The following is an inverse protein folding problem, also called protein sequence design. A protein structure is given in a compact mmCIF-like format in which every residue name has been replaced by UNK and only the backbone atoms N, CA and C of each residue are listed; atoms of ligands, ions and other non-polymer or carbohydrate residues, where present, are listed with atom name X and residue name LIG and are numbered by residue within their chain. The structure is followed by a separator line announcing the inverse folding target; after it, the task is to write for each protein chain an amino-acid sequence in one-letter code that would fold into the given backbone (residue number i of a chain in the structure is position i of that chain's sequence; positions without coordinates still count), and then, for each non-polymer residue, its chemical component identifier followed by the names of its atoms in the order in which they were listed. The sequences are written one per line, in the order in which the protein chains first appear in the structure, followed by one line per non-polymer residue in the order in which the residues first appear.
data_IF_941619634451
#
_entry.id   IF_941619634451
#
_cell.length_a   1.000
_cell.length_b   1.000
_cell.length_c   1.000
_cell.angle_alpha   90.00
_cell.angle_beta   90.00
_cell.angle_gamma   90.00
#
_symmetry.space_group_name_H-M   'P 1'
#
loop_
_entity.id
_entity.type
_entity.pdbx_description
1 polymer ?
#
# COMPACT_ATOMS: atom_id res chain seq x y z
N UNK A 1 -16.57 -2.17 21.94
CA UNK A 1 -16.90 -2.30 22.90
C UNK A 1 -17.80 -0.54 23.54
N UNK A 2 -17.30 0.32 23.70
CA UNK A 2 -17.43 1.51 23.94
C UNK A 2 -18.04 2.46 23.63
N UNK A 3 -18.11 2.03 22.23
CA UNK A 3 -20.17 2.73 21.50
C UNK A 3 -20.99 2.22 22.19
N UNK A 4 -21.20 1.23 21.70
CA UNK A 4 -22.11 0.34 22.62
C UNK A 4 -22.81 0.89 23.87
N UNK A 5 -22.07 1.02 24.75
CA UNK A 5 -22.80 1.69 25.85
C UNK A 5 -23.03 3.12 25.79
N UNK A 6 -23.01 3.50 24.72
CA UNK A 6 -23.51 5.10 24.88
C UNK A 6 -25.18 5.19 24.56
N UNK A 7 -25.70 6.30 25.43
CA UNK A 7 -27.34 6.12 24.56
C UNK A 7 -27.48 5.98 23.06
N UNK A 8 -28.55 5.97 23.08
CA UNK A 8 -28.60 5.57 21.08
C UNK A 8 -28.57 6.88 20.64
N UNK A 9 -29.04 8.27 20.98
CA UNK A 9 -28.91 9.48 20.68
C UNK A 9 -27.18 9.87 20.21
N UNK A 10 -26.75 9.68 20.86
CA UNK A 10 -25.12 9.84 21.33
C UNK A 10 -24.89 8.57 19.93
N UNK A 11 -24.78 6.91 20.36
CA UNK A 11 -24.23 6.29 19.36
C UNK A 11 -24.80 6.21 17.93
N UNK A 12 -26.08 6.72 17.63
CA UNK A 12 -26.32 7.05 16.22
C UNK A 12 -25.62 8.45 15.33
N UNK A 13 -25.00 9.06 16.64
CA UNK A 13 -24.01 10.10 15.47
C UNK A 13 -22.58 9.46 15.48
N UNK A 14 -22.00 8.71 16.26
CA UNK A 14 -20.72 7.80 16.34
C UNK A 14 -20.67 7.35 14.93
N UNK A 15 -20.05 7.96 13.91
CA UNK A 15 -19.19 7.16 12.74
C UNK A 15 -17.39 6.19 12.92
N UNK A 16 -17.17 5.06 12.98
CA UNK A 16 -16.42 4.54 13.04
C UNK A 16 -15.79 3.69 12.11
N UNK A 17 -14.23 4.15 11.67
CA UNK A 17 -13.72 3.67 10.70
C UNK A 17 -12.49 2.57 11.19
N UNK A 18 -12.61 1.25 10.57
CA UNK A 18 -11.34 0.32 10.48
C UNK A 18 -10.17 0.53 9.56
N UNK A 19 -9.22 0.93 10.07
CA UNK A 19 -8.03 0.67 8.87
C UNK A 19 -7.58 -0.81 8.99
N UNK A 20 -8.61 -1.72 7.61
CA UNK A 20 -7.98 -2.75 7.65
C UNK A 20 -6.70 -2.77 6.66
N UNK A 21 -6.28 -3.76 5.44
CA UNK A 21 -4.75 -4.06 4.90
C UNK A 21 -5.09 -4.97 4.10
N UNK A 22 -4.94 -4.21 2.70
CA UNK A 22 -4.41 -5.57 1.71
C UNK A 22 -3.90 -6.66 2.10
N UNK A 23 -3.15 -6.81 3.10
CA UNK A 23 -2.51 -8.00 3.81
C UNK A 23 -3.41 -9.30 3.98
N UNK A 24 -4.65 -8.95 4.34
CA UNK A 24 -5.30 -9.62 4.92
C UNK A 24 -5.91 -10.71 3.58
N UNK A 25 -5.64 -10.32 2.54
CA UNK A 25 -5.37 -11.48 1.43
C UNK A 25 -4.80 -11.94 1.30
N UNK A 26 -3.81 -12.24 1.84
CA UNK A 26 -2.28 -13.06 1.52
C UNK A 26 -1.83 -13.71 0.70
N UNK A 27 -2.31 -15.10 0.71
CA UNK A 27 -1.47 -15.74 -0.36
C UNK A 27 -3.12 -15.91 -1.39
N UNK A 28 -2.97 -14.64 -2.45
CA UNK A 28 -4.35 -14.42 -2.64
C UNK A 28 -5.04 -15.71 -3.70
N UNK A 29 -6.42 -15.64 -3.44
CA UNK A 29 -6.83 -16.63 -4.40
C UNK A 29 -7.51 -15.64 -5.38
N UNK A 30 -7.98 -14.64 -5.88
CA UNK A 30 -8.17 -14.45 -6.76
C UNK A 30 -7.41 -13.13 -6.93
N UNK A 31 -7.97 -12.40 -8.37
CA UNK A 31 -6.99 -11.49 -8.91
C UNK A 31 -8.13 -10.55 -10.10
N UNK A 32 -8.21 -9.67 -10.00
CA UNK A 32 -7.93 -8.24 -8.89
C UNK A 32 -8.95 -8.80 -7.36
N UNK A 33 -8.18 -8.55 -6.61
CA UNK A 33 -9.09 -8.60 -5.08
C UNK A 33 -9.91 -7.65 -4.63
N UNK A 34 -10.94 -7.43 -4.22
CA UNK A 34 -12.23 -6.85 -4.29
C UNK A 34 -12.82 -7.15 -2.60
N UNK A 35 -13.77 -6.80 -2.21
CA UNK A 35 -14.48 -6.26 -0.96
C UNK A 35 -15.10 -8.23 -0.95
N UNK A 36 -15.12 -8.90 -1.52
CA UNK A 36 -15.75 -10.27 -1.69
C UNK A 36 -14.54 -11.46 -1.94
N UNK A 37 -13.36 -10.84 -2.00
CA UNK A 37 -12.33 -12.02 -2.69
C UNK A 37 -12.08 -12.77 -0.93
N UNK A 38 -11.86 -13.35 -0.80
CA UNK A 38 -11.58 -14.21 0.31
C UNK A 38 -10.39 -13.96 1.24
N UNK A 39 -9.61 -13.65 2.94
CA UNK A 39 -8.92 -13.37 3.22
C UNK A 39 -7.96 -14.83 2.84
N UNK A 40 -6.79 -15.04 3.52
CA UNK A 40 -5.53 -15.93 3.41
C UNK A 40 -4.86 -14.95 4.25
N UNK A 41 -4.85 -14.69 5.16
CA UNK A 41 -3.43 -14.06 5.66
C UNK A 41 -2.50 -15.50 5.80
N UNK A 42 -0.97 -14.76 5.52
CA UNK A 42 0.41 -15.20 5.63
C UNK A 42 0.83 -14.18 6.54
N UNK A 43 0.70 -13.33 7.68
CA UNK A 43 1.56 -13.27 8.82
C UNK A 43 1.11 -13.10 9.91
N UNK A 44 1.40 -12.76 10.68
CA UNK A 44 0.73 -12.25 12.50
C UNK A 44 0.04 -11.31 12.25
N UNK A 45 0.64 -9.81 11.54
CA UNK A 45 -0.73 -8.97 11.03
C UNK A 45 -1.19 -8.61 10.37
N UNK A 46 -1.65 -9.72 9.45
CA UNK A 46 -2.44 -9.81 8.36
C UNK A 46 -3.52 -10.67 9.15
N UNK A 47 -2.75 -11.39 10.08
CA UNK A 47 -4.22 -12.48 11.37
C UNK A 47 -4.69 -11.46 11.93
N UNK A 48 -4.25 -10.33 12.09
CA UNK A 48 -4.69 -9.41 13.90
C UNK A 48 -5.26 -8.37 13.08
N UNK A 49 -5.18 -8.24 11.37
CA UNK A 49 -6.07 -7.26 10.85
C UNK A 49 -7.39 -7.75 10.40
N UNK A 50 -7.25 -8.91 9.99
CA UNK A 50 -8.49 -9.52 9.69
C UNK A 50 -9.64 -9.84 11.33
N UNK A 51 -8.73 -10.06 12.10
CA UNK A 51 -9.82 -10.13 13.60
C UNK A 51 -10.48 -9.12 13.47
N UNK A 52 -9.73 -7.75 13.64
CA UNK A 52 -10.37 -6.60 13.60
C UNK A 52 -11.51 -6.30 12.71
N UNK A 53 -11.37 -6.35 11.25
CA UNK A 53 -12.42 -6.47 10.62
C UNK A 53 -13.50 -7.43 10.46
N UNK A 54 -13.36 -8.88 11.09
CA UNK A 54 -14.28 -9.33 11.43
C UNK A 54 -15.23 -8.82 12.65
N UNK A 55 -14.56 -8.27 13.57
CA UNK A 55 -14.93 -7.79 14.77
C UNK A 55 -16.38 -6.53 14.35
N UNK A 56 -15.27 -5.33 13.60
CA UNK A 56 -16.09 -4.43 13.74
C UNK A 56 -17.69 -4.78 12.38
N UNK A 57 -17.35 -5.65 11.45
CA UNK A 57 -18.42 -6.14 11.09
C UNK A 57 -19.80 -6.86 12.10
N UNK A 58 -18.76 -7.71 13.00
CA UNK A 58 -20.03 -8.29 13.52
C UNK A 58 -20.50 -7.05 14.58
N UNK A 59 -20.18 -6.28 14.91
CA UNK A 59 -20.74 -5.27 15.62
C UNK A 59 -21.15 -4.18 15.44
N UNK A 60 -21.02 -3.87 13.95
CA UNK A 60 -22.26 -3.11 13.33
C UNK A 60 -23.29 -4.19 12.89
N UNK A 61 -23.58 -5.26 12.59
CA UNK A 61 -24.81 -6.42 12.47
C UNK A 61 -25.22 -6.62 13.83
N UNK A 62 -24.71 -6.66 14.77
CA UNK A 62 -25.39 -6.88 15.80
C UNK A 62 -26.01 -6.17 16.86
N UNK A 63 -24.97 -4.71 16.32
CA UNK A 63 -25.73 -3.56 17.36
C UNK A 63 -25.52 -2.54 16.61
N UNK A 64 -26.21 -2.32 15.40
CA UNK A 64 -26.58 -1.60 14.33
C UNK A 64 -25.57 -0.02 14.75
N UNK A 65 -24.11 -0.07 14.93
CA UNK A 65 -23.12 0.42 14.79
C UNK A 65 -22.80 1.19 13.68
N UNK A 66 -23.03 2.57 12.91
CA UNK A 66 -22.25 2.70 12.08
C UNK A 66 -20.55 2.31 11.99
N UNK A 67 -19.74 1.66 11.13
CA UNK A 67 -19.01 1.33 11.69
C UNK A 67 -18.57 0.02 9.78
N UNK A 68 -17.47 0.90 9.65
CA UNK A 68 -16.87 0.56 7.80
C UNK A 68 -15.41 -0.15 8.27
N UNK A 69 -14.98 -1.02 6.87
CA UNK A 69 -14.03 -1.44 6.55
C UNK A 69 -13.11 -0.37 5.75
N UNK A 70 -11.77 0.22 6.22
CA UNK A 70 -11.27 0.33 4.56
C UNK A 70 -10.04 -0.68 4.38
N UNK A 71 -10.09 -1.60 2.74
CA UNK A 71 -9.50 -2.31 2.93
C UNK A 71 -8.28 -2.14 1.91
N UNK A 72 -7.11 -1.56 2.54
CA UNK A 72 -6.51 -0.25 1.99
C UNK A 72 -5.33 -1.44 1.56
N UNK A 73 -4.75 -0.81 0.34
CA UNK A 73 -3.40 -1.49 -0.60
C UNK A 73 -2.72 -0.46 0.10
N UNK A 74 -1.26 -0.58 -0.70
CA UNK A 74 0.25 0.18 -0.32
C UNK A 74 -0.33 1.40 -0.69
N UNK A 75 -0.26 2.62 0.19
CA UNK A 75 -0.19 3.76 -0.17
C UNK A 75 0.82 4.51 0.72
N UNK A 76 1.59 5.58 0.04
CA UNK A 76 2.88 6.52 -0.06
C UNK A 76 2.66 7.71 0.25
N UNK A 77 3.64 8.08 0.79
CA UNK A 77 4.12 9.56 0.50
C UNK A 77 5.45 9.81 1.07
N UNK A 78 5.68 11.42 0.93
CA UNK A 78 7.10 11.64 1.55
C UNK A 78 7.15 11.71 2.85
N UNK A 79 6.21 11.42 3.53
CA UNK A 79 5.68 10.59 5.32
C UNK A 79 5.96 9.36 5.49
N UNK A 80 6.09 8.69 4.83
CA UNK A 80 6.09 7.34 4.87
C UNK A 80 7.69 7.37 5.55
N UNK A 81 7.65 6.23 6.23
CA UNK A 81 8.33 5.61 7.34
C UNK A 81 9.76 4.92 7.09
N UNK A 82 10.74 5.81 7.10
CA UNK A 82 12.15 5.38 6.43
C UNK A 82 12.41 3.87 5.95
N UNK A 83 12.16 2.96 6.82
CA UNK A 83 12.22 1.78 6.91
C UNK A 83 11.25 0.51 5.65
N UNK A 84 10.41 1.77 5.22
CA UNK A 84 9.85 1.18 4.26
C UNK A 84 10.68 0.92 2.63
N UNK A 85 9.96 0.42 1.60
CA UNK A 85 11.11 0.10 0.30
C UNK A 85 10.87 0.62 -0.27
N UNK A 86 9.65 1.51 -0.61
CA UNK A 86 10.07 3.11 -0.95
C UNK A 86 10.37 3.83 -0.48
N UNK A 87 9.84 4.35 0.56
CA UNK A 87 11.29 5.27 0.84
C UNK A 87 12.83 5.20 1.27
N UNK A 88 13.01 3.70 1.37
CA UNK A 88 14.68 3.18 1.35
C UNK A 88 14.88 3.55 0.03
N UNK A 89 14.28 3.68 -1.41
CA UNK A 89 14.76 3.86 -2.21
C UNK A 89 14.58 5.23 -2.57
N UNK A 90 13.55 6.02 -2.50
CA UNK A 90 13.81 7.70 -2.64
C UNK A 90 14.84 7.98 -1.97
N UNK A 91 14.96 7.73 -0.25
CA UNK A 91 16.37 8.19 0.03
C UNK A 91 17.70 8.20 -0.30
N UNK A 92 17.74 6.63 -0.62
CA UNK A 92 19.15 6.11 -1.09
C UNK A 92 19.28 6.64 -2.23
N UNK A 93 17.93 7.01 -3.21
CA UNK A 93 18.59 7.90 -4.37
C UNK A 93 18.82 9.07 -3.95
N UNK A 94 18.24 9.76 -3.02
CA UNK A 94 18.92 11.20 -2.47
C UNK A 94 19.90 10.91 -2.27
N UNK A 95 20.64 9.68 -1.49
CA UNK A 95 21.79 9.97 -0.82
C UNK A 95 23.07 9.84 -2.32
N UNK A 96 22.80 9.00 -3.20
CA UNK A 96 23.22 8.68 -4.63
C UNK A 96 23.67 10.16 -4.84
N UNK A 97 22.60 11.17 -5.30
CA UNK A 97 22.33 12.44 -5.87
C UNK A 97 23.32 13.06 -5.00
N UNK A 98 23.20 13.28 -3.86
CA UNK A 98 24.24 13.81 -2.74
C UNK A 98 25.91 13.48 -2.80
N UNK A 99 25.80 12.45 -3.21
CA UNK A 99 27.29 11.74 -3.61
C UNK A 99 27.76 10.92 -1.83
N UNK A 100 26.15 10.91 -1.53
CA UNK A 100 27.07 10.25 0.08
C UNK A 100 26.48 8.52 0.10
N UNK A 101 26.17 8.24 -1.48
CA UNK A 101 26.26 6.97 -1.14
C UNK A 101 26.38 6.76 -2.42
N UNK A 102 27.03 5.18 -3.05
CA UNK A 102 27.67 4.77 -4.48
C UNK A 102 26.17 3.81 -4.70
N UNK A 103 25.61 2.65 -3.64
CA UNK A 103 24.73 2.18 -4.17
C UNK A 103 23.48 1.64 -2.93
N UNK A 104 22.38 1.05 -3.13
CA UNK A 104 21.70 0.90 -2.50
C UNK A 104 21.56 -0.35 -2.03
N UNK A 105 21.23 -1.23 -1.19
CA UNK A 105 20.72 -2.63 -1.02
C UNK A 105 19.64 -3.09 -0.60
N UNK A 106 18.95 -4.00 -1.65
CA UNK A 106 17.84 -3.94 -1.34
C UNK A 106 16.99 -5.98 -1.64
N UNK A 107 16.56 -6.50 -1.07
CA UNK A 107 15.87 -7.66 -0.92
C UNK A 107 15.38 -8.27 -2.48
N UNK A 108 14.08 -8.89 -2.04
CA UNK A 108 13.19 -9.45 -2.93
C UNK A 108 12.62 -8.06 -3.95
N UNK A 109 13.09 -7.88 -5.37
CA UNK A 109 12.67 -7.31 -6.10
C UNK A 109 11.53 -7.26 -6.97
N UNK A 110 10.98 -8.15 -7.28
CA UNK A 110 9.86 -8.95 -7.85
C UNK A 110 8.56 -8.94 -7.13
N UNK A 111 8.42 -8.37 -6.03
CA UNK A 111 7.51 -8.30 -5.80
C UNK A 111 6.33 -7.54 -6.36
N UNK A 112 5.26 -7.87 -6.10
CA UNK A 112 4.28 -6.73 -6.83
C UNK A 112 3.13 -6.13 -6.13
N UNK A 113 3.18 -4.31 -6.32
CA UNK A 113 2.45 -4.03 -5.49
C UNK A 113 1.06 -2.99 -6.26
N UNK A 114 0.65 -3.08 -5.77
CA UNK A 114 -0.45 -1.79 -5.81
C UNK A 114 -0.12 -0.57 -4.98
N UNK A 115 0.44 0.54 -5.49
CA UNK A 115 0.86 1.57 -4.83
C UNK A 115 -0.05 3.08 -5.01
N UNK A 116 -0.82 3.71 -4.26
CA UNK A 116 -1.29 4.34 -4.31
C UNK A 116 -0.40 5.81 -3.61
N UNK A 117 -1.26 6.99 -3.32
CA UNK A 117 -1.08 8.25 -2.57
C UNK A 117 -1.71 8.01 -0.88
N UNK A 118 -1.25 8.19 -0.04
CA UNK A 118 -1.56 9.01 0.98
C UNK A 118 -2.95 9.18 1.44
N UNK A 119 -2.56 10.63 0.60
CA UNK A 119 -3.91 12.12 0.33
C UNK A 119 -4.98 10.95 -0.13
N UNK A 120 -5.26 10.42 -0.94
CA UNK A 120 -5.92 10.02 -1.71
C UNK A 120 -7.09 9.11 -1.23
N UNK A 121 -5.96 7.79 -0.40
CA UNK A 121 -6.66 7.01 0.63
C UNK A 121 -7.25 7.61 1.79
N UNK A 122 -6.38 8.84 2.29
CA UNK A 122 -7.73 9.65 3.66
C UNK A 122 -8.59 10.80 2.88
N UNK A 123 -8.51 10.67 1.73
CA UNK A 123 -9.91 11.54 1.07
C UNK A 123 -10.93 9.91 1.23
N UNK A 124 -11.06 8.63 0.99
CA UNK A 124 -10.99 7.33 1.04
C UNK A 124 -12.11 7.41 1.97
N UNK A 125 -11.05 7.45 2.83
CA UNK A 125 -11.64 7.09 4.46
C UNK A 125 -12.29 8.08 5.07
N UNK A 126 -12.59 8.96 4.49
CA UNK A 126 -13.17 10.33 5.26
C UNK A 126 -14.39 9.57 3.98
N UNK A 127 -15.04 9.53 3.28
CA UNK A 127 -15.59 9.38 1.98
C UNK A 127 -16.44 8.61 2.42
N UNK A 128 -15.86 7.19 3.10
CA UNK A 128 -16.58 6.33 3.29
C UNK A 128 -17.71 6.33 4.86
N UNK A 129 -16.98 7.58 5.70
CA UNK A 129 -18.10 8.00 6.97
C UNK A 129 -18.93 8.92 6.43
N UNK A 130 -19.43 9.97 5.07
CA UNK A 130 -19.91 10.47 4.88
C UNK A 130 -21.16 10.18 4.39
N UNK A 131 -21.01 8.63 4.12
CA UNK A 131 -21.83 7.19 3.63
C UNK A 131 -23.47 7.20 4.51
N UNK A 132 -24.72 6.94 4.15
CA UNK A 132 -25.58 7.25 5.25
C UNK A 132 -26.09 5.64 5.95
N UNK A 133 -25.56 4.71 4.99
CA UNK A 133 -24.96 3.02 5.70
C UNK A 133 -23.77 2.87 5.43
N UNK A 134 -23.48 2.21 6.71
CA UNK A 134 -21.51 1.33 6.75
C UNK A 134 -21.80 0.29 5.76
N UNK A 135 -20.41 0.24 5.41
CA UNK A 135 -20.06 -0.73 4.24
C UNK A 135 -18.75 -0.56 4.66
N UNK A 136 -18.20 -1.79 3.45
CA UNK A 136 -16.61 -2.03 3.64
C UNK A 136 -16.01 -1.95 2.24
N UNK A 137 -15.00 -1.19 2.30
CA UNK A 137 -13.73 -0.39 0.90
C UNK A 137 -12.77 -0.99 0.36
N UNK A 138 -12.72 -1.35 -0.71
CA UNK A 138 -11.41 -1.68 -1.11
C UNK A 138 -10.61 0.06 -1.48
N UNK A 139 -9.92 0.45 -1.54
CA UNK A 139 -9.14 1.30 -1.33
C UNK A 139 -7.66 1.21 -2.67
N UNK A 140 -7.64 1.48 -3.74
CA UNK A 140 -6.73 0.59 -4.31
C UNK A 140 -6.60 1.13 -5.37
N UNK A 141 -5.40 1.23 -6.25
CA UNK A 141 -4.92 2.02 -7.65
C UNK A 141 -5.59 1.13 -9.12
N UNK A 142 -5.97 0.16 -8.81
CA UNK A 142 -6.00 -0.93 -9.82
C UNK A 142 -4.85 -0.97 -10.90
N UNK A 143 -3.85 -0.74 -10.30
CA UNK A 143 -2.22 -0.57 -11.06
C UNK A 143 -1.32 -1.59 -9.99
N UNK A 144 -0.85 -2.33 -10.98
CA UNK A 144 0.49 -3.22 -9.98
C UNK A 144 1.70 -3.16 -10.65
N UNK A 145 3.00 -2.95 -9.52
CA UNK A 145 4.00 -2.58 -10.29
C UNK A 145 5.28 -3.42 -8.96
N UNK A 146 6.35 -4.17 -9.62
CA UNK A 146 6.81 -4.90 -9.28
C UNK A 146 7.98 -3.64 -8.51
N UNK A 147 8.36 -4.39 -7.34
CA UNK A 147 9.37 -3.44 -7.01
C UNK A 147 10.90 -2.70 -7.73
N UNK A 148 10.91 -3.75 -8.59
CA UNK A 148 11.87 -3.12 -9.82
C UNK A 148 11.60 -2.18 -11.04
N UNK A 149 10.43 -2.00 -10.99
CA UNK A 149 9.82 -1.05 -11.66
C UNK A 149 9.69 0.36 -10.95
N UNK A 150 9.20 0.35 -9.86
CA UNK A 150 9.38 1.16 -8.93
C UNK A 150 10.87 2.21 -8.81
N UNK A 151 11.68 0.77 -8.85
CA UNK A 151 13.20 1.46 -8.87
C UNK A 151 13.62 2.07 -10.29
N UNK A 152 13.13 1.88 -11.12
CA UNK A 152 13.52 2.15 -13.12
C UNK A 152 12.96 3.28 -12.92
N UNK A 153 11.64 3.75 -12.19
CA UNK A 153 10.87 5.04 -12.64
C UNK A 153 11.15 5.73 -11.58
N UNK A 154 11.90 5.83 -10.05
CA UNK A 154 12.22 6.46 -9.33
C UNK A 154 13.53 7.24 -9.70
N UNK A 155 15.06 6.02 -10.59
CA UNK A 155 15.88 6.62 -10.79
C UNK A 155 16.05 7.41 -12.47
N UNK A 156 15.01 6.81 -12.91
CA UNK A 156 14.62 7.76 -14.12
C UNK A 156 14.04 8.75 -13.82
N UNK A 157 13.40 9.20 -12.95
CA UNK A 157 12.49 10.92 -12.40
C UNK A 157 13.74 11.66 -11.87
N UNK A 158 15.19 11.06 -11.75
CA UNK A 158 16.48 12.15 -11.74
C UNK A 158 17.27 11.93 -12.31
N UNK A 159 16.83 11.45 -14.28
CA UNK A 159 17.75 11.21 -15.18
C UNK A 159 18.75 10.24 -15.11
N UNK A 160 18.44 9.34 -14.24
CA UNK A 160 19.19 8.16 -13.96
C UNK A 160 18.79 6.98 -14.87
N UNK A 161 19.36 6.43 -15.81
CA UNK A 161 18.45 5.44 -16.76
C UNK A 161 19.48 3.79 -15.74
N UNK A 162 18.51 3.07 -15.77
CA UNK A 162 19.73 2.12 -15.06
C UNK A 162 19.73 0.72 -16.21
N UNK A 163 20.73 0.07 -16.57
CA UNK A 163 20.32 -1.53 -16.84
C UNK A 163 20.84 -2.73 -15.97
N UNK A 164 20.28 -3.74 -16.05
CA UNK A 164 20.29 -4.49 -14.93
C UNK A 164 20.71 -5.88 -15.49
N UNK A 165 21.84 -6.55 -14.77
CA UNK A 165 22.69 -7.45 -15.21
C UNK A 165 22.72 -8.56 -14.40
N UNK A 166 22.82 -10.02 -14.79
CA UNK A 166 23.11 -11.15 -13.51
C UNK A 166 21.15 -11.11 -13.03
N UNK A 167 20.73 -12.40 -12.37
CA UNK A 167 19.40 -12.77 -11.83
C UNK A 167 19.59 -13.22 -10.61
N UNK A 168 18.46 -13.00 -10.18
CA UNK A 168 18.21 -13.43 -8.67
C UNK A 168 18.97 -12.14 -7.43
N UNK A 169 19.90 -13.36 -6.68
CA UNK A 169 20.96 -12.63 -5.18
C UNK A 169 22.03 -11.82 -6.33
N UNK A 170 22.34 -12.35 -7.76
CA UNK A 170 23.24 -11.72 -8.04
C UNK A 170 22.84 -10.21 -9.25
N UNK A 171 21.92 -10.00 -9.17
CA UNK A 171 20.99 -9.48 -9.85
C UNK A 171 21.69 -8.10 -9.74
N UNK A 172 22.06 -6.95 -10.30
CA UNK A 172 23.02 -5.79 -9.94
C UNK A 172 22.17 -4.55 -11.29
N UNK A 173 22.14 -3.41 -10.94
CA UNK A 173 21.51 -2.49 -11.78
C UNK A 173 22.64 -1.21 -12.15
N UNK A 174 23.26 -0.94 -13.17
CA UNK A 174 24.16 -0.35 -13.26
C UNK A 174 23.90 1.29 -13.87
N UNK A 175 23.94 2.31 -13.41
CA UNK A 175 23.93 3.73 -14.49
C UNK A 175 24.17 3.55 -15.87
N UNK A 176 23.88 4.73 -16.47
CA UNK A 176 24.67 5.05 -18.17
C UNK A 176 26.49 5.31 -17.91
N UNK A 177 26.69 5.42 -16.74
CA UNK A 177 28.20 5.63 -16.25
C UNK A 177 29.01 4.17 -15.76
N UNK A 178 28.50 3.31 -16.09
CA UNK A 178 28.48 1.76 -15.36
C UNK A 178 28.87 1.89 -14.11
N UNK A 179 28.15 3.04 -13.24
CA UNK A 179 28.65 2.82 -11.73
C UNK A 179 26.91 1.97 -11.23
N UNK A 180 27.48 0.86 -10.17
CA UNK A 180 26.64 -0.03 -9.64
C UNK A 180 25.93 1.00 -8.47
N UNK A 181 24.25 0.96 -8.86
CA UNK A 181 23.44 1.45 -7.83
C UNK A 181 22.55 0.89 -6.88
N UNK A 182 22.12 -0.98 -7.75
CA UNK A 182 21.24 -1.44 -6.73
C UNK A 182 22.39 -2.88 -6.77
N UNK A 183 22.05 -3.47 -5.41
CA UNK A 183 22.70 -4.86 -5.24
C UNK A 183 21.28 -5.56 -4.47
N UNK A 184 21.24 -6.63 -4.60
CA UNK A 184 20.38 -6.99 -3.71
C UNK A 184 20.95 -8.30 -2.85
N UNK A 185 20.44 -8.32 -1.40
CA UNK A 185 20.70 -8.70 -0.25
C UNK A 185 20.30 -9.56 0.28
N UNK A 186 20.67 -10.93 0.10
CA UNK A 186 19.85 -12.16 0.79
C UNK A 186 19.42 -11.83 2.26
N UNK A 187 19.81 -10.78 2.62
CA UNK A 187 19.39 -10.64 4.50
C UNK A 187 18.61 -9.84 4.58
N UNK A 188 18.04 -9.22 3.27
CA UNK A 188 16.22 -8.52 3.36
C UNK A 188 15.47 -8.86 2.51
N UNK A 189 15.90 -10.63 2.57
CA UNK A 189 14.60 -11.18 1.78
C UNK A 189 13.50 -11.94 3.19
N UNK A 190 12.29 -11.62 3.15
CA UNK A 190 11.77 -12.00 4.00
C UNK A 190 10.64 -13.42 3.97
N UNK A 191 10.75 -14.38 5.18
CA UNK A 191 10.34 -15.87 4.94
C UNK A 191 9.20 -15.81 4.47
N UNK A 192 8.61 -14.97 4.89
CA UNK A 192 6.89 -14.98 4.02
C UNK A 192 6.70 -13.63 3.17
N UNK A 193 6.45 -13.87 2.07
CA UNK A 193 6.06 -12.56 1.23
C UNK A 193 5.10 -12.75 0.24
N UNK A 194 4.22 -11.68 0.34
CA UNK A 194 3.22 -11.95 -0.69
C UNK A 194 3.47 -11.54 -2.13
N UNK A 195 3.42 -12.59 -3.49
CA UNK A 195 4.19 -12.01 -4.44
C UNK A 195 3.39 -11.16 -5.21
N UNK A 196 2.27 -11.10 -4.65
CA UNK A 196 1.10 -10.33 -6.04
C UNK A 196 -0.06 -9.33 -4.77
N UNK A 197 0.23 -7.81 -4.90
CA UNK A 197 -1.38 -7.47 -4.81
C UNK A 197 -1.36 -6.15 -5.34
N UNK A 198 -2.81 -6.91 -6.23
CA UNK A 198 -3.90 -5.63 -7.06
C UNK A 198 -5.17 -5.91 -6.80
N UNK A 199 -5.56 -4.31 -6.11
CA UNK A 199 -6.84 -4.47 -5.74
C UNK A 199 -7.70 -3.71 -7.00
N UNK A 200 -9.10 -4.26 -6.95
CA UNK A 200 -9.91 -3.54 -7.71
C UNK A 200 -11.17 -2.51 -7.04
N UNK A 201 -10.73 -1.49 -6.94
CA UNK A 201 -11.19 0.01 -6.85
C UNK A 201 -12.84 0.30 -7.03
N UNK A 202 -13.48 -0.58 -8.13
CA UNK A 202 -14.64 0.33 -8.89
C UNK A 202 -15.83 0.38 -7.49
N UNK A 203 -15.52 -0.38 -6.54
CA UNK A 203 -16.66 -0.50 -5.74
C UNK A 203 -16.69 1.41 -5.33
N UNK A 204 -15.66 1.76 -4.49
CA UNK A 204 -15.36 2.86 -3.81
C UNK A 204 -15.51 4.21 -4.98
N UNK A 205 -14.80 3.97 -6.29
CA UNK A 205 -15.05 4.90 -7.71
C UNK A 205 -16.79 4.92 -7.70
N UNK A 206 -17.47 4.05 -7.49
CA UNK A 206 -18.91 4.66 -7.99
C UNK A 206 -19.97 4.64 -7.03
N UNK A 207 -19.65 4.05 -5.89
CA UNK A 207 -20.53 4.10 -4.46
C UNK A 207 -19.92 5.35 -3.73
N UNK A 208 -18.50 5.83 -3.31
CA UNK A 208 -18.44 6.63 -2.97
C UNK A 208 -17.98 7.99 -3.36
N UNK A 209 -18.00 7.90 -5.31
CA UNK A 209 -17.35 8.74 -6.10
C UNK A 209 -15.95 8.98 -5.75
N UNK A 210 -15.08 8.44 -5.26
CA UNK A 210 -13.34 8.46 -4.97
C UNK A 210 -13.08 8.75 -6.34
N UNK A 211 -12.29 9.73 -6.16
CA UNK A 211 -11.30 10.04 -7.11
C UNK A 211 -10.02 10.20 -6.89
N UNK A 212 -9.04 9.83 -7.76
CA UNK A 212 -7.43 10.11 -7.10
C UNK A 212 -6.49 11.21 -7.76
N UNK A 213 -6.13 11.84 -7.08
CA UNK A 213 -5.43 13.23 -7.89
C UNK A 213 -3.81 12.47 -7.97
N UNK A 214 -3.22 11.44 -7.25
CA UNK A 214 -2.18 10.76 -7.76
C UNK A 214 -2.59 9.16 -8.68
N UNK A 215 -3.13 9.75 -9.99
CA UNK A 215 -3.36 8.50 -10.63
C UNK A 215 -2.69 7.46 -11.76
N UNK A 216 -1.25 7.96 -11.48
CA UNK A 216 -0.18 7.47 -11.87
C UNK A 216 1.24 7.41 -10.86
N UNK A 217 1.76 6.34 -10.95
CA UNK A 217 2.97 5.67 -10.39
C UNK A 217 3.84 6.88 -10.71
N UNK A 218 4.49 7.63 -11.29
CA UNK A 218 4.92 8.98 -11.34
C UNK A 218 4.68 10.03 -10.83
N UNK A 219 3.79 10.33 -10.62
CA UNK A 219 3.01 11.48 -9.76
C UNK A 219 3.29 11.32 -8.62
N UNK A 220 2.72 9.72 -8.34
CA UNK A 220 3.20 9.39 -6.53
C UNK A 220 5.08 9.48 -6.44
N UNK A 221 5.84 9.20 -6.81
CA UNK A 221 6.87 8.47 -7.43
C UNK A 221 7.18 10.60 -6.94
N UNK A 222 7.57 11.35 -7.65
CA UNK A 222 7.55 12.38 -7.90
C UNK A 222 7.33 13.71 -6.46
N UNK A 223 6.43 13.55 -6.13
CA UNK A 223 6.11 13.72 -4.72
C UNK A 223 6.39 12.97 -3.38
N UNK A 224 6.81 12.04 -4.22
CA UNK A 224 7.90 11.34 -2.78
C UNK A 224 9.00 11.72 -2.69
N UNK A 225 9.54 12.40 -3.76
CA UNK A 225 11.18 13.50 -3.78
C UNK A 225 10.25 14.80 -3.02
N UNK A 226 9.96 15.58 -2.98
CA UNK A 226 9.17 16.60 -2.51
C UNK A 226 9.14 16.90 -0.99
N UNK A 227 10.17 16.57 0.00
CA UNK A 227 10.48 17.23 1.08
C UNK A 227 11.94 18.21 1.11
#
# INVERSE_FOLDING_TARGET
EIIKTFPDDIKNKIKFYQAGTSEMYGKVLQIPQNETTPFNPVSPYAAAKLYAYNIVKMYRDAYNIFAVNGILFNHESPRRGKNFVTMKIINGIKDICDGKKEHILLGNIYSKRDWGHAKDYVHGMWLMLQQDTPDDFVLATGQTFSVKDFINNAFKSKGINLTWKGKNENEVAYDQNYKIRIKIDPKYYRPCEVDLLLGDPRKAITQLNWQREFDTIDKLIIDMFNE
#
